data_IF_737450037412
#
_entry.id   IF_737450037412
#
_cell.length_a   1.000
_cell.length_b   1.000
_cell.length_c   1.000
_cell.angle_alpha   90.00
_cell.angle_beta   90.00
_cell.angle_gamma   90.00
#
_symmetry.space_group_name_H-M   'P 1'
#
loop_
_entity.id
_entity.type
_entity.pdbx_description
1 polymer ?
#
# COMPACT_ATOMS: atom_id res chain seq x y z
N UNK A 1 -71.80 -1.64 1.24
CA UNK A 1 -70.50 -1.60 1.49
C UNK A 1 -69.34 -2.31 0.70
N UNK A 2 -68.84 -1.13 0.34
CA UNK A 2 -67.45 -1.79 -0.80
C UNK A 2 -66.17 -1.56 -0.06
N UNK A 3 -65.58 -3.25 -0.52
CA UNK A 3 -64.50 -2.90 0.09
C UNK A 3 -62.79 -3.08 -0.93
N UNK A 4 -62.68 -1.94 -0.55
CA UNK A 4 -61.92 -1.70 -2.35
C UNK A 4 -60.32 -2.09 -1.54
N UNK A 5 -59.56 -3.59 -2.29
CA UNK A 5 -58.80 -3.84 -1.84
C UNK A 5 -57.60 -2.68 -2.76
N UNK A 6 -56.47 -2.52 -1.98
CA UNK A 6 -55.56 -1.68 -2.51
C UNK A 6 -54.39 -2.50 -2.87
N UNK A 7 -53.84 -3.13 -4.04
CA UNK A 7 -53.02 -3.66 -3.86
C UNK A 7 -51.16 -3.20 -4.17
N UNK A 8 -50.83 -3.14 -3.18
CA UNK A 8 -49.21 -2.50 -2.92
C UNK A 8 -48.04 -3.04 -4.00
N UNK A 9 -47.88 -2.80 -5.31
CA UNK A 9 -47.15 -3.40 -6.03
C UNK A 9 -45.53 -2.96 -5.21
N UNK A 10 -44.90 -3.54 -4.64
CA UNK A 10 -43.44 -3.09 -3.93
C UNK A 10 -42.64 -3.52 -5.07
N UNK A 11 -42.29 -2.56 -6.00
CA UNK A 11 -41.25 -2.58 -7.34
C UNK A 11 -39.50 -2.57 -6.17
N UNK A 12 -38.70 -3.58 -6.16
CA UNK A 12 -37.72 -3.41 -5.78
C UNK A 12 -36.92 -3.02 -6.60
N UNK A 13 -36.65 -1.65 -6.65
CA UNK A 13 -35.02 -0.77 -7.45
C UNK A 13 -33.78 -1.90 -7.53
N UNK A 14 -33.30 -2.79 -7.84
CA UNK A 14 -32.53 -2.91 -7.62
C UNK A 14 -31.15 -2.07 -8.44
N UNK A 15 -30.40 -1.22 -7.70
CA UNK A 15 -29.47 -0.36 -7.67
C UNK A 15 -27.90 -1.00 -8.35
N UNK A 16 -28.19 -1.78 -9.42
CA UNK A 16 -26.78 -2.43 -10.18
C UNK A 16 -25.94 -1.14 -9.99
N UNK A 17 -25.46 -0.72 -9.56
CA UNK A 17 -24.07 0.46 -9.07
C UNK A 17 -23.03 0.01 -10.52
N UNK A 18 -23.15 1.07 -11.24
CA UNK A 18 -21.73 0.82 -12.35
C UNK A 18 -19.99 0.68 -11.67
N UNK A 19 -20.00 -0.41 -11.08
CA UNK A 19 -18.53 -0.56 -10.95
C UNK A 19 -17.58 -0.45 -12.09
N UNK A 20 -17.45 1.09 -12.00
CA UNK A 20 -16.24 1.87 -13.07
C UNK A 20 -14.92 1.23 -12.68
N UNK A 21 -14.37 0.37 -13.66
CA UNK A 21 -12.74 -0.13 -13.33
C UNK A 21 -12.17 1.17 -13.79
N UNK A 22 -11.69 1.92 -12.31
CA UNK A 22 -10.94 3.01 -12.36
C UNK A 22 -9.61 2.76 -12.87
N UNK A 23 -9.01 3.72 -14.17
CA UNK A 23 -7.65 3.88 -14.41
C UNK A 23 -6.82 4.22 -13.45
N UNK A 24 -6.08 2.86 -13.37
CA UNK A 24 -4.95 2.79 -12.37
C UNK A 24 -4.25 4.55 -11.81
N UNK A 25 -3.97 4.97 -12.80
CA UNK A 25 -3.44 6.07 -12.83
C UNK A 25 -4.35 7.22 -13.92
N UNK A 26 -4.63 8.37 -13.62
CA UNK A 26 -5.71 9.07 -14.91
C UNK A 26 -4.86 9.11 -15.73
N UNK A 27 -5.40 9.17 -17.22
CA UNK A 27 -4.46 9.50 -18.15
C UNK A 27 -3.60 10.66 -18.01
N UNK A 28 -4.24 11.68 -17.37
CA UNK A 28 -3.60 12.86 -16.87
C UNK A 28 -2.45 13.35 -15.80
N UNK A 29 -2.70 12.14 -15.05
CA UNK A 29 -1.70 11.28 -13.47
C UNK A 29 -3.01 12.32 -12.73
N UNK A 30 -4.33 12.59 -12.82
CA UNK A 30 -5.16 13.65 -12.43
C UNK A 30 -6.05 12.57 -10.98
N UNK A 31 -5.65 11.07 -11.26
CA UNK A 31 -5.97 10.08 -10.32
C UNK A 31 -5.19 9.26 -9.56
N UNK A 32 -4.97 9.56 -8.15
CA UNK A 32 -3.75 8.76 -7.51
C UNK A 32 -3.86 7.13 -7.79
N UNK A 33 -2.73 6.76 -7.80
CA UNK A 33 -2.85 4.91 -7.36
C UNK A 33 -3.52 4.57 -6.54
N UNK A 34 -4.46 3.35 -6.55
CA UNK A 34 -5.29 3.39 -5.85
C UNK A 34 -4.64 2.97 -4.01
N UNK A 35 -5.26 3.88 -2.69
CA UNK A 35 -4.20 3.46 -1.48
C UNK A 35 -3.22 4.53 -1.58
N UNK A 36 -2.68 4.95 -2.50
CA UNK A 36 -1.58 5.62 -2.04
C UNK A 36 -1.92 7.11 -1.49
N UNK A 37 -0.89 7.24 -0.53
CA UNK A 37 -0.90 8.29 0.64
C UNK A 37 0.06 9.88 -0.38
N UNK A 38 0.01 10.88 0.20
CA UNK A 38 0.65 12.18 -0.27
C UNK A 38 1.36 11.86 -1.56
N UNK A 39 0.27 11.84 -2.58
CA UNK A 39 0.54 11.83 -3.60
C UNK A 39 0.14 12.70 -4.71
N UNK A 40 1.46 13.22 -5.47
CA UNK A 40 1.99 14.73 -6.17
C UNK A 40 2.04 13.96 -7.99
N UNK A 41 1.10 14.73 -8.17
CA UNK A 41 1.57 14.89 -9.62
C UNK A 41 2.69 15.92 -10.33
N UNK A 42 3.55 15.65 -10.84
CA UNK A 42 5.01 16.30 -10.87
C UNK A 42 5.52 16.94 -12.52
N UNK A 43 5.59 17.67 -12.87
CA UNK A 43 5.54 18.15 -14.29
C UNK A 43 7.01 18.54 -14.63
N UNK A 44 7.56 18.73 -15.53
CA UNK A 44 9.34 19.23 -16.38
C UNK A 44 8.75 19.88 -17.28
N UNK A 45 9.42 21.18 -17.24
CA UNK A 45 9.38 22.21 -18.60
C UNK A 45 9.94 21.67 -19.72
N UNK A 46 10.69 21.31 -19.78
CA UNK A 46 11.80 20.42 -20.65
C UNK A 46 11.65 19.02 -20.64
N UNK A 47 11.24 18.09 -21.35
CA UNK A 47 10.83 17.08 -21.16
C UNK A 47 12.31 16.16 -21.67
N UNK A 48 12.74 15.05 -21.34
CA UNK A 48 14.20 14.41 -21.60
C UNK A 48 13.69 12.74 -21.25
N UNK A 49 14.85 11.90 -21.52
CA UNK A 49 14.31 10.71 -21.81
C UNK A 49 14.46 10.36 -20.60
N UNK A 50 15.28 11.07 -19.38
CA UNK A 50 15.31 10.55 -18.22
C UNK A 50 14.09 10.93 -17.27
N UNK A 51 12.95 12.19 -17.96
CA UNK A 51 11.75 13.03 -17.56
C UNK A 51 10.96 13.08 -18.70
N UNK A 52 9.77 12.41 -18.56
CA UNK A 52 8.87 12.38 -19.67
C UNK A 52 8.16 12.95 -19.86
N UNK A 53 8.06 14.29 -19.06
CA UNK A 53 7.46 15.82 -18.68
C UNK A 53 6.71 15.32 -17.31
N UNK A 54 5.90 14.12 -17.72
CA UNK A 54 4.76 14.20 -16.21
C UNK A 54 4.76 12.74 -16.24
N UNK A 55 5.13 13.07 -14.14
CA UNK A 55 4.88 11.40 -13.49
C UNK A 55 4.27 11.81 -12.21
N UNK A 56 3.62 11.10 -11.64
CA UNK A 56 2.95 10.71 -10.11
C UNK A 56 3.64 10.46 -9.31
N UNK A 57 4.14 10.98 -7.87
CA UNK A 57 5.05 9.91 -6.63
C UNK A 57 4.21 10.02 -5.56
N UNK A 58 4.07 9.29 -4.54
CA UNK A 58 4.04 8.93 -3.69
C UNK A 58 4.23 8.26 -2.91
N UNK A 59 3.40 7.60 -1.58
CA UNK A 59 3.39 6.58 -0.78
C UNK A 59 2.13 5.85 -0.84
N UNK A 60 2.92 4.04 -1.07
CA UNK A 60 2.29 2.98 -0.88
C UNK A 60 2.43 1.94 0.37
N UNK A 61 1.91 1.74 0.99
CA UNK A 61 1.96 1.11 2.23
C UNK A 61 3.48 1.05 3.02
N UNK A 62 4.28 2.62 2.63
CA UNK A 62 5.25 2.93 3.42
C UNK A 62 6.04 3.51 2.42
N UNK A 63 6.17 2.59 1.17
CA UNK A 63 7.27 2.83 0.23
C UNK A 63 6.86 3.98 -0.99
N UNK A 64 8.01 4.38 -0.94
CA UNK A 64 8.06 5.66 -2.21
C UNK A 64 7.86 4.80 -3.54
N UNK A 65 6.49 5.62 -4.31
CA UNK A 65 6.72 4.85 -5.79
C UNK A 65 6.30 6.38 -6.71
N UNK A 66 7.18 5.90 -8.03
CA UNK A 66 6.93 7.26 -9.18
C UNK A 66 6.32 6.14 -9.91
N UNK A 67 5.03 6.80 -10.96
CA UNK A 67 4.67 6.23 -12.01
C UNK A 67 4.94 7.21 -13.24
N UNK A 68 5.59 7.32 -14.46
CA UNK A 68 5.59 8.25 -15.81
C UNK A 68 4.90 7.34 -16.58
N UNK A 69 4.71 8.74 -17.31
CA UNK A 69 3.80 8.58 -18.26
C UNK A 69 4.23 7.70 -19.67
N UNK A 70 5.64 7.14 -19.83
CA UNK A 70 6.23 6.64 -20.70
C UNK A 70 6.01 4.92 -20.26
N UNK A 71 5.35 4.34 -19.26
CA UNK A 71 5.36 2.91 -19.33
C UNK A 71 6.29 2.71 -18.11
N UNK A 72 6.90 3.35 -17.06
CA UNK A 72 7.98 3.33 -16.19
C UNK A 72 7.42 3.45 -14.72
N UNK A 73 8.01 3.34 -13.81
CA UNK A 73 7.63 3.31 -12.63
C UNK A 73 9.26 2.57 -11.80
N UNK A 74 9.10 3.38 -10.68
CA UNK A 74 9.97 3.39 -9.47
C UNK A 74 9.30 2.73 -8.17
N UNK A 75 9.61 1.77 -7.03
CA UNK A 75 8.68 1.63 -6.19
C UNK A 75 10.54 1.55 -4.93
N UNK A 76 10.14 2.24 -4.19
CA UNK A 76 11.59 2.35 -3.51
C UNK A 76 11.54 2.32 -1.98
N UNK A 77 12.68 1.82 -0.66
CA UNK A 77 12.14 2.25 0.39
C UNK A 77 12.07 3.74 0.96
N UNK A 78 12.32 4.47 -0.22
CA UNK A 78 12.07 6.21 0.30
C UNK A 78 12.93 6.82 -0.99
N UNK A 79 12.39 8.41 -1.30
CA UNK A 79 12.26 9.07 -2.00
C UNK A 79 13.93 9.14 -2.60
N UNK A 80 14.92 9.42 -1.20
CA UNK A 80 16.39 9.40 -1.67
C UNK A 80 17.00 9.03 -0.71
N UNK A 81 18.28 8.35 -1.22
CA UNK A 81 19.21 7.35 -0.64
C UNK A 81 18.63 6.01 0.21
N UNK A 82 17.69 5.71 -0.86
CA UNK A 82 17.27 4.65 -0.95
C UNK A 82 18.13 3.08 -0.78
N UNK A 83 17.79 2.10 0.45
CA UNK A 83 18.93 1.11 0.40
C UNK A 83 18.32 -0.06 -0.82
N UNK A 84 17.22 0.10 -0.76
CA UNK A 84 17.02 -0.83 -2.26
C UNK A 84 15.63 0.10 -2.85
N UNK A 85 15.70 0.04 -4.63
CA UNK A 85 14.79 0.36 -5.45
C UNK A 85 14.66 -0.98 -6.09
N UNK A 86 13.11 -0.97 -6.98
CA UNK A 86 12.82 -1.32 -8.38
C UNK A 86 12.51 -0.86 -9.29
N UNK A 87 13.37 -0.84 -10.57
CA UNK A 87 13.18 0.07 -11.63
C UNK A 87 12.16 -0.85 -12.74
N UNK A 88 10.72 -0.37 -13.20
CA UNK A 88 10.13 -1.07 -13.37
C UNK A 88 9.62 -0.43 -15.03
N UNK A 89 10.25 -1.14 -16.17
CA UNK A 89 9.96 -0.78 -17.77
C UNK A 89 8.88 -1.40 -18.31
N UNK A 90 7.93 -1.33 -18.72
CA UNK A 90 6.90 -1.86 -19.32
C UNK A 90 6.74 -1.65 -20.68
N UNK A 91 7.13 -2.30 -21.88
CA UNK A 91 6.48 -2.37 -23.44
C UNK A 91 5.46 -2.66 -23.67
N UNK A 92 5.12 -3.19 -24.66
CA UNK A 92 3.77 -2.99 -25.11
C UNK A 92 3.02 -5.05 -24.31
N UNK A 93 3.93 -5.94 -24.48
CA UNK A 93 3.74 -7.19 -24.18
C UNK A 93 4.74 -7.78 -22.68
N UNK A 94 5.76 -6.84 -22.69
CA UNK A 94 6.67 -7.32 -21.51
C UNK A 94 6.80 -6.02 -20.76
N UNK A 95 7.25 -6.54 -19.46
CA UNK A 95 7.67 -5.73 -18.42
C UNK A 95 9.38 -6.20 -18.31
N UNK A 96 9.76 -5.55 -18.29
CA UNK A 96 11.32 -5.82 -17.54
C UNK A 96 11.33 -5.49 -16.08
N UNK A 97 11.96 -5.47 -14.97
CA UNK A 97 12.69 -5.34 -13.36
C UNK A 97 13.69 -5.16 -13.05
N UNK A 98 14.30 -3.88 -12.72
CA UNK A 98 15.74 -4.08 -12.25
C UNK A 98 15.65 -3.39 -10.71
N UNK A 99 16.43 -4.64 -10.27
CA UNK A 99 16.24 -4.79 -8.35
C UNK A 99 18.13 -4.04 -8.08
N UNK A 100 17.72 -3.39 -7.61
CA UNK A 100 18.66 -2.86 -6.53
C UNK A 100 18.61 -2.97 -5.10
N UNK A 101 19.54 -3.20 -4.10
CA UNK A 101 19.87 -3.50 -3.09
C UNK A 101 18.79 -5.06 -2.68
N UNK A 102 18.02 -4.78 -1.67
CA UNK A 102 17.55 -6.14 -1.06
C UNK A 102 15.92 -5.75 -0.37
N UNK A 103 14.95 -5.68 -1.10
CA UNK A 103 13.70 -5.38 -0.94
C UNK A 103 13.14 -5.93 0.02
N UNK A 104 12.07 -5.34 1.43
CA UNK A 104 11.62 -6.51 1.81
C UNK A 104 10.24 -7.27 1.48
N UNK A 105 10.32 -8.69 2.25
CA UNK A 105 8.95 -9.07 1.51
C UNK A 105 7.92 -8.39 1.98
N UNK A 106 6.90 -9.39 0.57
CA UNK A 106 5.86 -8.42 1.00
C UNK A 106 5.70 -7.41 -0.23
N UNK A 107 6.92 -6.85 -0.52
CA UNK A 107 7.07 -5.43 -1.98
C UNK A 107 6.69 -6.00 -3.37
N UNK A 108 6.85 -7.29 -3.46
CA UNK A 108 6.73 -7.85 -4.58
C UNK A 108 5.10 -8.17 -5.42
N UNK A 109 4.24 -7.85 -4.25
CA UNK A 109 2.96 -7.78 -4.61
C UNK A 109 2.70 -6.59 -4.38
N UNK A 110 3.26 -5.37 -4.54
CA UNK A 110 2.88 -3.77 -4.82
C UNK A 110 3.58 -3.83 -5.91
N UNK A 111 4.66 -4.05 -6.74
CA UNK A 111 5.73 -4.24 -7.70
C UNK A 111 4.93 -5.24 -8.72
N UNK A 112 3.65 -6.14 -8.63
CA UNK A 112 2.65 -6.45 -9.28
C UNK A 112 1.65 -5.65 -9.95
N UNK A 113 1.27 -5.09 -8.56
CA UNK A 113 0.19 -3.68 -8.86
C UNK A 113 0.48 -2.69 -9.86
N UNK A 114 2.10 -2.21 -9.51
CA UNK A 114 2.39 -0.96 -10.60
C UNK A 114 2.73 -1.17 -11.84
N UNK A 115 3.13 -3.39 -12.14
CA UNK A 115 2.85 -3.71 -13.65
C UNK A 115 1.71 -4.01 -13.89
N UNK A 116 0.74 -4.12 -13.80
CA UNK A 116 -0.76 -4.45 -14.13
C UNK A 116 -1.65 -2.75 -14.51
N UNK A 117 -0.77 -1.91 -13.48
CA UNK A 117 -1.09 -0.71 -13.56
C UNK A 117 -0.43 0.10 -15.10
N UNK A 118 0.68 -0.52 -15.34
CA UNK A 118 1.92 0.34 -16.19
C UNK A 118 1.37 -0.57 -17.53
N UNK A 119 0.57 -1.66 -17.80
CA UNK A 119 0.02 -2.04 -18.86
C UNK A 119 -1.34 -1.82 -19.14
N UNK A 120 -1.97 -0.52 -18.22
CA UNK A 120 -3.10 -0.09 -19.09
C UNK A 120 -4.14 -0.37 -18.98
N UNK A 121 -3.96 -1.82 -17.23
CA UNK A 121 -5.09 -2.48 -16.66
C UNK A 121 -5.84 -1.44 -16.34
N UNK A 122 -7.18 -2.11 -15.78
CA UNK A 122 -7.47 -1.14 -15.15
C UNK A 122 -7.55 -1.77 -13.37
N UNK A 123 -7.00 -1.33 -12.46
CA UNK A 123 -7.18 -1.53 -10.75
C UNK A 123 -8.60 -1.22 -9.98
N UNK A 124 -9.01 -2.27 -9.74
CA UNK A 124 -9.59 -1.92 -8.61
C UNK A 124 -9.42 -1.85 -7.11
N UNK A 125 -9.63 -0.87 -6.62
CA UNK A 125 -9.56 -1.26 -4.45
C UNK A 125 -9.71 -2.40 -4.06
N UNK A 126 -10.58 -2.98 -4.68
CA UNK A 126 -10.70 -4.51 -4.14
C UNK A 126 -9.38 -5.20 -4.57
N UNK A 127 -9.06 -5.43 -5.53
CA UNK A 127 -7.84 -6.44 -5.96
C UNK A 127 -6.62 -6.02 -5.47
N UNK A 128 -6.54 -4.05 -5.06
CA UNK A 128 -5.00 -4.31 -4.57
C UNK A 128 -5.21 -4.32 -3.06
N UNK A 129 -6.55 -4.17 -2.28
CA UNK A 129 -6.64 -4.45 -0.94
C UNK A 129 -6.37 -5.58 -0.62
N UNK A 130 -6.81 -6.94 -1.52
CA UNK A 130 -6.66 -8.23 -1.76
C UNK A 130 -4.79 -8.77 -1.64
N UNK A 131 -4.59 -8.07 -2.49
CA UNK A 131 -3.19 -8.31 -2.90
C UNK A 131 -2.07 -7.69 -1.56
N UNK A 132 -2.15 -6.25 -1.07
CA UNK A 132 -1.78 -5.80 0.29
C UNK A 132 -2.34 -6.78 1.06
N UNK A 133 -3.21 -7.23 1.51
CA UNK A 133 -3.44 -8.26 2.70
C UNK A 133 -2.80 -8.99 2.84
N UNK A 134 -2.94 -10.04 1.86
CA UNK A 134 -1.42 -11.31 2.09
C UNK A 134 0.06 -10.74 2.20
N UNK A 135 0.37 -9.29 1.97
CA UNK A 135 1.58 -9.72 2.46
C UNK A 135 1.66 -9.41 3.66
N UNK A 136 0.65 -9.10 4.56
CA UNK A 136 0.66 -9.21 6.04
C UNK A 136 0.94 -10.55 6.82
N UNK A 137 0.04 -11.64 6.21
CA UNK A 137 0.21 -13.04 6.44
C UNK A 137 1.63 -13.90 6.27
N UNK A 138 2.45 -13.25 5.17
CA UNK A 138 3.44 -13.87 5.05
C UNK A 138 4.75 -14.01 5.76
N UNK A 139 4.31 -13.04 7.31
CA UNK A 139 5.22 -13.31 8.37
C UNK A 139 4.48 -13.55 9.85
N UNK A 140 3.53 -14.87 9.21
CA UNK A 140 2.79 -15.74 10.35
C UNK A 140 2.18 -16.61 9.61
N UNK A 141 2.76 -17.53 9.64
CA UNK A 141 2.67 -18.96 9.60
C UNK A 141 3.38 -20.18 9.17
N UNK A 142 3.67 -20.72 10.30
CA UNK A 142 4.06 -22.24 10.17
C UNK A 142 3.66 -23.36 9.03
N UNK A 143 4.65 -23.51 8.68
CA UNK A 143 4.74 -24.58 7.16
C UNK A 143 3.20 -25.31 6.93
N UNK A 144 1.97 -24.66 6.71
CA UNK A 144 1.11 -24.96 5.65
C UNK A 144 0.95 -24.99 4.30
N UNK A 145 2.14 -25.28 3.25
CA UNK A 145 1.52 -25.20 1.52
C UNK A 145 0.33 -25.84 1.94
N UNK A 146 -0.84 -24.92 1.17
CA UNK A 146 -2.63 -25.78 0.56
C UNK A 146 -1.95 -25.73 -0.67
N UNK A 147 -1.33 -27.35 -1.13
CA UNK A 147 -1.72 -26.92 -2.56
C UNK A 147 -2.72 -26.88 -3.48
N UNK A 148 -1.90 -26.36 -4.69
CA UNK A 148 -2.70 -25.88 -5.68
C UNK A 148 -2.60 -26.98 -6.89
N UNK A 149 -3.00 -28.08 -6.49
CA UNK A 149 -2.46 -29.22 -7.68
C UNK A 149 -3.38 -28.91 -8.67
N UNK A 150 -2.76 -28.68 -10.02
CA UNK A 150 -3.45 -29.06 -11.37
C UNK A 150 -2.49 -29.69 -11.94
N UNK A 151 -3.29 -30.45 -12.91
CA UNK A 151 -1.98 -31.53 -13.25
C UNK A 151 -1.65 -31.31 -14.71
N UNK A 152 -0.64 -31.43 -14.94
CA UNK A 152 0.15 -31.18 -16.64
C UNK A 152 0.69 -32.88 -16.69
N UNK A 153 0.28 -33.63 -17.49
CA UNK A 153 1.02 -34.60 -17.89
C UNK A 153 1.86 -34.44 -18.44
N UNK A 154 3.35 -35.27 -18.31
CA UNK A 154 4.00 -36.05 -19.64
C UNK A 154 5.17 -36.55 -18.86
N UNK A 155 5.03 -37.81 -18.56
CA UNK A 155 6.70 -38.93 -19.23
C UNK A 155 7.98 -37.88 -18.42
N UNK A 156 8.62 -39.16 -17.50
CA UNK A 156 9.37 -40.38 -18.25
C UNK A 156 10.23 -41.28 -17.05
N UNK A 157 9.82 -42.39 -17.07
CA UNK A 157 10.59 -43.54 -16.60
C UNK A 157 11.54 -43.57 -15.08
N UNK A 158 11.11 -44.39 -14.53
CA UNK A 158 11.82 -45.53 -13.88
C UNK A 158 13.09 -45.68 -13.25
N UNK A 159 12.86 -45.75 -11.99
CA UNK A 159 13.87 -46.38 -10.79
C UNK A 159 13.39 -46.18 -9.53
N UNK A 160 13.71 -47.50 -9.11
CA UNK A 160 13.52 -47.54 -7.80
C UNK A 160 14.61 -47.40 -6.56
N UNK A 161 13.94 -47.33 -5.00
CA UNK A 161 13.94 -46.30 -4.47
C UNK A 161 15.36 -46.86 -3.29
N UNK A 162 16.13 -46.04 -2.56
CA UNK A 162 16.47 -46.21 -1.06
C UNK A 162 16.10 -44.74 0.06
N UNK A 163 15.43 -45.51 0.81
CA UNK A 163 15.48 -45.50 2.32
C UNK A 163 16.02 -43.75 2.81
N UNK A 164 15.86 -43.00 3.86
CA UNK A 164 15.81 -43.60 5.38
C UNK A 164 14.56 -42.47 6.36
N UNK A 165 13.34 -43.42 6.96
CA UNK A 165 12.90 -43.60 8.09
C UNK A 165 13.03 -41.67 8.70
N UNK A 166 12.37 -41.26 9.73
CA UNK A 166 12.32 -40.42 10.47
C UNK A 166 10.47 -41.34 10.63
N UNK A 167 11.06 -41.25 12.08
CA UNK A 167 9.79 -42.12 12.63
C UNK A 167 8.95 -41.11 13.82
N UNK A 168 7.60 -41.12 13.60
CA UNK A 168 6.66 -40.58 14.65
C UNK A 168 6.83 -41.12 16.06
N UNK A 169 6.63 -40.31 17.17
CA UNK A 169 6.11 -40.74 18.60
C UNK A 169 6.44 -39.42 19.22
N UNK A 170 6.01 -39.39 20.64
CA UNK A 170 4.42 -39.23 20.67
C UNK A 170 4.19 -38.09 21.87
N UNK A 171 2.58 -37.73 22.01
CA UNK A 171 2.11 -36.90 23.23
C UNK A 171 2.78 -36.13 24.08
N UNK A 172 2.64 -35.14 23.84
CA UNK A 172 1.85 -34.57 25.43
C UNK A 172 1.16 -33.45 25.22
N UNK A 173 -0.30 -33.92 25.05
CA UNK A 173 -1.07 -33.06 24.70
C UNK A 173 -1.56 -31.99 25.98
N UNK A 174 -1.14 -30.27 26.05
CA UNK A 174 -2.01 -29.13 26.79
C UNK A 174 -2.37 -28.43 25.33
N UNK A 175 -3.55 -28.44 25.08
CA UNK A 175 -3.91 -27.86 24.24
C UNK A 175 -4.45 -26.60 25.00
N UNK A 176 -3.48 -25.89 25.84
CA UNK A 176 -4.15 -24.54 26.20
C UNK A 176 -5.39 -23.72 25.51
N UNK A 177 -6.69 -23.92 25.65
CA UNK A 177 -7.55 -22.82 25.38
C UNK A 177 -6.76 -21.18 26.19
N UNK A 178 -5.94 -20.84 24.99
CA UNK A 178 -5.74 -19.16 24.86
C UNK A 178 -7.29 -18.95 24.38
N UNK A 179 -7.86 -18.21 25.35
CA UNK A 179 -8.79 -17.08 25.19
C UNK A 179 -8.27 -16.09 24.02
N UNK A 180 -8.76 -16.56 22.82
CA UNK A 180 -9.07 -15.99 21.96
C UNK A 180 -9.48 -14.62 22.51
N UNK A 181 -9.10 -13.44 23.09
CA UNK A 181 -9.34 -12.30 23.60
C UNK A 181 -9.18 -11.48 21.74
N UNK A 182 -10.94 -11.57 21.26
CA UNK A 182 -10.99 -10.82 20.11
C UNK A 182 -10.04 -9.39 20.13
N UNK A 183 -8.70 -9.32 19.54
CA UNK A 183 -7.92 -8.48 19.46
C UNK A 183 -8.60 -7.95 18.13
N UNK A 184 -9.71 -7.39 18.20
CA UNK A 184 -9.64 -5.80 17.75
C UNK A 184 -8.47 -5.71 16.67
N UNK A 185 -7.68 -5.77 15.79
CA UNK A 185 -5.99 -5.31 15.82
C UNK A 185 -6.75 -3.33 15.70
N UNK A 186 -5.88 -2.72 16.71
CA UNK A 186 -6.25 -1.53 16.83
C UNK A 186 -5.79 -0.67 15.42
N UNK A 187 -6.36 0.05 14.73
CA UNK A 187 -6.18 0.17 13.39
C UNK A 187 -4.92 1.46 13.93
N UNK A 188 -4.03 1.22 13.89
CA UNK A 188 -2.32 1.82 13.68
C UNK A 188 -2.63 3.18 13.48
N UNK A 189 -2.29 4.53 14.89
CA UNK A 189 -2.57 5.70 14.77
C UNK A 189 -1.43 6.79 15.32
N UNK A 190 -1.54 7.55 14.60
CA UNK A 190 -0.08 8.79 15.03
C UNK A 190 1.11 7.93 14.10
N UNK A 191 2.30 8.01 15.20
CA UNK A 191 3.89 7.22 14.89
C UNK A 191 3.74 5.89 14.46
N UNK A 192 2.49 5.15 14.73
CA UNK A 192 2.38 3.91 14.33
C UNK A 192 2.06 3.42 12.56
N UNK A 193 1.15 4.77 12.47
CA UNK A 193 0.51 4.65 11.39
C UNK A 193 1.48 5.26 10.16
N UNK A 194 2.87 5.69 10.44
CA UNK A 194 3.46 6.23 9.28
C UNK A 194 5.31 5.69 9.21
N UNK A 195 5.83 5.58 8.46
CA UNK A 195 7.20 5.12 8.16
C UNK A 195 7.94 5.70 9.05
N UNK A 196 8.89 5.11 9.48
CA UNK A 196 9.94 5.93 10.39
C UNK A 196 11.21 7.02 9.44
N UNK A 197 11.69 8.02 9.84
CA UNK A 197 12.57 8.92 9.37
C UNK A 197 13.12 9.89 10.33
N UNK A 198 13.24 11.15 9.78
CA UNK A 198 13.89 12.17 10.48
C UNK A 198 12.64 12.80 11.08
N UNK A 199 13.33 12.91 12.08
CA UNK A 199 12.28 14.11 13.54
C UNK A 199 11.70 14.67 12.13
N UNK A 200 11.95 15.54 11.37
CA UNK A 200 11.20 16.42 10.20
C UNK A 200 10.13 15.75 9.46
N UNK A 201 10.89 15.19 9.02
CA UNK A 201 9.68 13.88 8.43
C UNK A 201 9.01 13.19 8.77
N UNK A 202 9.04 13.02 10.28
CA UNK A 202 8.18 12.01 10.92
C UNK A 202 6.74 13.39 11.48
N UNK A 203 7.33 14.42 11.56
CA UNK A 203 6.34 15.68 11.72
C UNK A 203 5.50 16.19 10.86
N UNK A 204 6.58 16.25 9.57
CA UNK A 204 5.11 16.35 8.36
C UNK A 204 4.41 15.42 7.85
N UNK A 205 4.88 14.20 8.14
CA UNK A 205 4.04 12.86 7.94
C UNK A 205 2.60 12.95 9.11
N UNK A 206 2.98 13.57 9.88
CA UNK A 206 2.10 13.19 11.06
C UNK A 206 1.35 14.58 10.76
N UNK A 207 1.20 15.65 10.48
CA UNK A 207 0.76 16.77 10.02
C UNK A 207 -0.31 16.38 8.65
N UNK A 208 0.09 15.73 7.49
CA UNK A 208 -0.28 15.25 6.52
C UNK A 208 -1.50 13.82 7.09
N UNK A 209 -1.34 12.90 8.38
CA UNK A 209 -2.27 12.44 8.52
C UNK A 209 -3.59 13.65 9.25
N UNK A 210 -2.99 14.29 9.93
CA UNK A 210 -3.70 15.19 10.57
C UNK A 210 -4.84 16.30 9.45
N UNK A 211 -4.76 15.68 8.49
CA UNK A 211 -5.19 16.75 7.12
C UNK A 211 -4.58 17.88 6.86
N UNK A 212 -3.65 18.73 7.50
CA UNK A 212 -2.93 19.57 7.12
C UNK A 212 -1.93 19.37 6.02
N UNK A 213 -1.20 20.41 5.65
CA UNK A 213 -0.52 20.60 4.31
C UNK A 213 1.14 21.23 4.51
N UNK A 214 2.19 20.81 5.09
CA UNK A 214 3.28 21.17 5.38
C UNK A 214 4.00 21.27 4.30
N UNK A 215 3.53 21.22 2.97
CA UNK A 215 4.85 21.12 1.86
C UNK A 215 5.04 19.72 1.71
N UNK A 216 6.46 20.07 0.96
CA UNK A 216 7.35 18.81 0.79
C UNK A 216 7.80 17.55 1.91
N UNK A 217 7.34 16.12 1.90
CA UNK A 217 7.88 15.38 2.94
C UNK A 217 9.23 15.13 2.34
N UNK A 218 10.51 16.32 3.29
CA UNK A 218 11.92 15.89 3.25
C UNK A 218 12.65 16.42 4.02
N UNK A 219 11.87 16.33 5.71
CA UNK A 219 12.65 17.12 6.88
C UNK A 219 12.91 17.89 7.20
N UNK A 220 12.85 19.22 6.77
CA UNK A 220 12.97 20.49 6.52
C UNK A 220 12.18 21.53 7.11
N UNK A 221 11.81 21.56 8.33
CA UNK A 221 11.01 22.33 9.14
C UNK A 221 10.99 23.74 8.62
N UNK A 222 10.22 24.56 7.73
CA UNK A 222 10.11 25.73 7.00
C UNK A 222 8.82 26.37 7.50
N UNK A 223 9.02 27.54 6.98
CA UNK A 223 7.44 28.41 7.27
C UNK A 223 6.36 27.68 6.75
N UNK A 224 5.83 27.08 5.41
CA UNK A 224 5.04 25.92 5.20
C UNK A 224 4.97 25.30 6.28
N UNK A 225 5.98 24.28 6.79
CA UNK A 225 5.52 23.08 7.90
C UNK A 225 5.18 24.01 9.28
N UNK A 226 5.51 25.13 9.92
CA UNK A 226 4.97 25.86 10.84
C UNK A 226 3.70 26.32 11.21
N UNK A 227 3.46 26.97 9.61
CA UNK A 227 1.86 27.09 9.42
C UNK A 227 1.14 25.74 9.78
N UNK A 228 1.25 24.72 8.77
CA UNK A 228 0.73 23.73 9.26
C UNK A 228 0.56 23.05 10.74
N UNK A 229 1.53 23.28 11.45
CA UNK A 229 1.32 23.28 13.00
C UNK A 229 0.39 24.11 13.68
N UNK A 230 0.75 25.05 13.21
CA UNK A 230 0.08 26.55 14.18
C UNK A 230 -1.64 25.63 13.75
N UNK A 231 -2.00 25.74 12.46
CA UNK A 231 -3.38 25.42 12.11
C UNK A 231 -3.96 23.84 12.86
N UNK A 232 -3.07 23.08 13.09
CA UNK A 232 -3.65 21.60 13.27
C UNK A 232 -3.55 21.81 15.26
N UNK A 233 -2.56 23.03 15.77
CA UNK A 233 -2.50 22.46 17.50
C UNK A 233 -3.17 24.16 17.99
N UNK A 234 -2.76 24.39 16.98
CA UNK A 234 -3.23 26.48 17.09
C UNK A 234 -2.15 26.82 18.65
N UNK A 235 -0.44 26.63 17.88
CA UNK A 235 0.34 27.06 18.62
C UNK A 235 1.24 28.05 17.85
N UNK A 236 1.98 28.67 18.65
CA UNK A 236 2.37 29.77 18.26
C UNK A 236 3.95 29.51 17.67
N UNK A 237 3.97 30.38 16.72
CA UNK A 237 5.37 29.90 15.63
C UNK A 237 6.27 30.30 15.99
N UNK A 238 6.79 30.66 17.32
CA UNK A 238 7.85 31.33 17.49
C UNK A 238 9.42 30.73 18.56
N UNK A 239 8.25 29.49 18.59
CA UNK A 239 9.35 28.32 19.56
C UNK A 239 8.88 26.70 19.13
N UNK A 240 8.86 26.32 18.24
CA UNK A 240 8.18 24.90 17.94
C UNK A 240 9.14 23.90 18.04
N UNK A 241 9.91 23.23 19.38
CA UNK A 241 10.27 21.93 19.51
C UNK A 241 9.64 21.00 18.65
N UNK A 242 10.36 20.04 18.11
CA UNK A 242 9.82 19.05 17.16
C UNK A 242 9.37 17.97 18.05
N UNK A 243 10.31 17.02 18.71
CA UNK A 243 10.33 16.25 19.67
C UNK A 243 8.89 16.65 20.63
N UNK A 244 8.21 17.21 20.84
CA UNK A 244 7.11 17.91 21.86
C UNK A 244 6.06 17.85 20.66
N UNK A 245 7.03 18.61 19.72
CA UNK A 245 5.12 18.89 18.81
C UNK A 245 4.82 17.42 17.89
N UNK A 246 5.50 16.23 17.97
CA UNK A 246 5.54 15.07 17.37
C UNK A 246 4.99 14.17 18.51
N UNK A 247 5.09 14.51 19.43
CA UNK A 247 4.53 13.83 20.97
C UNK A 247 2.69 14.06 20.87
N UNK A 248 2.44 15.43 20.76
CA UNK A 248 1.27 16.55 20.85
C UNK A 248 0.21 15.64 19.25
N UNK A 249 1.33 15.84 18.46
CA UNK A 249 -0.06 15.53 17.05
C UNK A 249 0.40 13.70 17.33
N UNK A 250 1.01 13.18 18.07
CA UNK A 250 0.52 11.70 18.16
C UNK A 250 -0.58 11.14 19.26
N UNK A 251 -0.90 12.26 20.38
CA UNK A 251 -2.09 12.30 20.71
C UNK A 251 -3.01 12.83 20.45
N UNK A 252 -2.61 13.99 19.30
CA UNK A 252 -4.25 14.51 19.02
C UNK A 252 -4.98 13.12 18.35
N UNK A 253 -4.03 12.67 17.25
CA UNK A 253 -4.62 11.50 15.83
C UNK A 253 -4.87 10.12 16.17
N UNK A 254 -4.67 9.90 17.60
CA UNK A 254 -5.23 8.67 18.65
C UNK A 254 -5.60 8.85 20.27
N UNK A 255 -6.73 9.89 19.66
CA UNK A 255 -7.73 10.49 20.95
C UNK A 255 -8.82 9.66 20.24
#
# INVERSE_FOLDING_TARGET
MKHTVALILSALCVCASPTFAQTCVGAAFDKPFPRAVAVETRHVDVPSPRFPGVWQEGFIHGYFYQVFANGEAVLAEGKSDADWAISISCGDENCLQDISGRPPEGVGNITELLVLCLKKSNLSVDVVEQKLAVSKEATNNDGQIHALTQPLMSSETGGNPEVVRFEAYDSDGAIALAEAKDEVAAIPCGLAAIPEGTQGETLQRLLVLAGAKPGPIDGIVGEITLRAITDVLDAPQSIVDIPNTISELHALLCQ
#
